data_IF_122530259830
#
_entry.id   IF_122530259830
#
_cell.length_a   1.000
_cell.length_b   1.000
_cell.length_c   1.000
_cell.angle_alpha   90.00
_cell.angle_beta   90.00
_cell.angle_gamma   90.00
#
_symmetry.space_group_name_H-M   'P 1'
#
loop_
_entity.id
_entity.type
_entity.pdbx_description
1 polymer ?
#
# COMPACT_ATOMS: atom_id res chain seq x y z
N UNK A 1 -50.11 -16.58 1.71
CA UNK A 1 -48.82 -16.67 1.39
C UNK A 1 -48.11 -15.85 1.86
N UNK A 2 -46.64 -16.25 2.67
CA UNK A 2 -45.95 -15.87 4.01
C UNK A 2 -44.57 -16.22 2.76
N UNK A 3 -44.31 -14.21 2.85
CA UNK A 3 -42.95 -14.09 1.94
C UNK A 3 -42.02 -13.48 2.96
N UNK A 4 -41.12 -14.71 2.80
CA UNK A 4 -39.84 -15.08 3.79
C UNK A 4 -39.28 -13.58 3.88
N UNK A 5 -38.70 -12.92 4.51
CA UNK A 5 -38.09 -11.56 5.09
C UNK A 5 -36.37 -12.27 5.27
N UNK A 6 -35.95 -12.31 4.54
CA UNK A 6 -33.94 -12.28 4.90
C UNK A 6 -33.56 -11.61 5.33
N UNK A 7 -32.91 -12.00 6.62
CA UNK A 7 -32.58 -11.13 7.19
C UNK A 7 -31.17 -10.35 6.84
N UNK A 8 -31.15 -8.99 6.82
CA UNK A 8 -30.41 -8.62 6.43
C UNK A 8 -28.42 -8.72 6.98
N UNK A 9 -27.96 -8.80 6.08
CA UNK A 9 -26.46 -9.56 6.36
C UNK A 9 -25.64 -8.72 7.59
N UNK A 10 -25.27 -9.29 8.26
CA UNK A 10 -24.43 -8.21 9.73
C UNK A 10 -23.20 -7.32 8.74
N UNK A 11 -23.31 -6.09 9.09
CA UNK A 11 -22.27 -5.28 8.30
C UNK A 11 -20.91 -6.16 8.91
N UNK A 12 -19.71 -5.96 7.99
CA UNK A 12 -18.42 -6.28 8.24
C UNK A 12 -18.42 -5.56 9.93
N UNK A 13 -17.53 -6.31 10.51
CA UNK A 13 -16.90 -5.69 12.14
C UNK A 13 -16.53 -4.70 11.27
N UNK A 14 -16.42 -3.22 11.87
CA UNK A 14 -15.83 -1.66 11.32
C UNK A 14 -14.22 -2.03 12.39
N UNK A 15 -13.38 -2.77 11.28
CA UNK A 15 -11.97 -2.78 11.86
C UNK A 15 -11.63 -1.42 11.18
N UNK A 16 -11.33 -0.49 12.16
CA UNK A 16 -11.09 0.61 11.54
C UNK A 16 -9.98 0.26 11.34
N UNK A 17 -9.35 0.97 9.87
CA UNK A 17 -8.44 0.35 9.61
C UNK A 17 -6.64 0.69 10.20
N UNK A 18 -6.09 0.57 10.83
CA UNK A 18 -5.06 1.54 11.16
C UNK A 18 -4.22 2.68 10.63
N UNK A 19 -4.20 3.58 11.63
CA UNK A 19 -3.92 5.20 10.97
C UNK A 19 -2.23 4.70 10.42
N UNK A 20 -3.18 5.59 9.40
CA UNK A 20 -1.43 5.11 8.24
C UNK A 20 -0.62 6.09 9.14
N UNK A 21 1.07 5.59 8.41
CA UNK A 21 1.76 6.34 9.59
C UNK A 21 1.83 7.68 8.88
N UNK A 22 2.42 8.86 9.53
CA UNK A 22 2.98 10.54 9.02
C UNK A 22 3.80 10.17 8.18
N UNK A 23 4.13 11.25 7.06
CA UNK A 23 5.30 11.38 6.27
C UNK A 23 6.39 11.30 6.86
N UNK A 24 6.69 11.85 8.28
CA UNK A 24 7.53 12.51 9.11
C UNK A 24 8.42 10.66 9.41
N UNK A 25 7.31 9.47 10.00
CA UNK A 25 7.34 8.14 10.40
C UNK A 25 7.62 7.19 8.99
N UNK A 26 7.66 7.55 7.99
CA UNK A 26 8.15 6.94 6.84
C UNK A 26 9.49 7.36 6.20
N UNK A 27 9.48 8.58 6.31
CA UNK A 27 11.17 9.11 6.39
C UNK A 27 12.12 8.65 7.04
N UNK A 28 11.58 7.98 8.38
CA UNK A 28 13.09 6.99 9.36
C UNK A 28 12.65 5.49 8.84
N UNK A 29 12.33 5.23 8.14
CA UNK A 29 12.34 3.93 7.76
C UNK A 29 13.24 3.85 5.96
N UNK A 30 13.91 2.42 6.34
CA UNK A 30 15.41 2.25 5.38
C UNK A 30 14.36 2.20 3.81
N UNK A 31 13.24 1.57 4.08
CA UNK A 31 12.39 1.24 3.23
C UNK A 31 11.70 2.19 2.26
N UNK A 32 11.61 3.34 2.74
CA UNK A 32 11.52 4.14 2.15
C UNK A 32 11.72 5.45 1.20
N UNK A 33 11.72 6.11 0.34
CA UNK A 33 12.66 6.86 -0.76
C UNK A 33 11.55 8.07 -1.44
N UNK A 34 10.63 8.01 -0.86
CA UNK A 34 9.74 9.48 -1.18
C UNK A 34 9.45 9.77 -2.42
N UNK A 35 9.92 10.70 -3.31
CA UNK A 35 10.24 11.35 -4.71
C UNK A 35 10.96 10.54 -5.23
N UNK A 36 10.82 9.10 -5.72
CA UNK A 36 11.41 8.36 -6.68
C UNK A 36 10.93 7.69 -8.03
N UNK A 37 11.42 7.82 -9.16
CA UNK A 37 10.87 6.97 -10.72
C UNK A 37 11.47 5.81 -10.58
N UNK A 38 9.97 5.13 -10.96
CA UNK A 38 10.14 3.55 -11.30
C UNK A 38 11.56 2.94 -11.53
N UNK A 39 11.83 3.54 -12.66
CA UNK A 39 12.99 3.21 -13.23
C UNK A 39 14.57 2.89 -12.24
N UNK A 40 14.65 3.80 -11.22
CA UNK A 40 15.47 4.43 -10.09
C UNK A 40 15.05 3.45 -9.13
N UNK A 41 14.00 3.22 -8.40
CA UNK A 41 13.81 1.82 -8.08
C UNK A 41 14.08 0.44 -8.38
N UNK A 42 13.65 0.74 -9.54
CA UNK A 42 14.07 -1.51 -10.55
C UNK A 42 15.74 -1.45 -10.35
N UNK A 43 16.31 -0.21 -10.22
CA UNK A 43 17.92 -0.50 -10.05
C UNK A 43 18.28 -0.78 -8.80
N UNK A 44 17.40 -0.34 -8.07
CA UNK A 44 17.76 -0.71 -6.77
C UNK A 44 17.54 -2.29 -6.24
N UNK A 45 16.38 -2.63 -6.41
CA UNK A 45 16.02 -3.88 -6.05
C UNK A 45 16.98 -4.98 -6.98
N UNK A 46 17.72 -5.75 -6.50
CA UNK A 46 18.91 -6.40 -7.45
C UNK A 46 18.38 -7.86 -6.85
N UNK A 47 17.67 -7.98 -5.65
CA UNK A 47 17.55 -9.47 -4.79
C UNK A 47 16.10 -9.76 -5.09
N UNK A 48 15.54 -10.93 -5.62
CA UNK A 48 14.14 -11.41 -5.31
C UNK A 48 13.67 -11.29 -3.99
N UNK A 49 12.63 -10.59 -3.87
CA UNK A 49 12.19 -10.31 -2.33
C UNK A 49 12.75 -8.99 -1.74
N UNK A 50 13.19 -8.32 -2.39
CA UNK A 50 13.74 -6.80 -2.29
C UNK A 50 12.30 -5.96 -2.70
N UNK A 51 11.86 -5.17 -1.62
CA UNK A 51 11.16 -3.73 -1.94
C UNK A 51 11.81 -2.76 -1.21
N UNK A 52 10.65 -1.56 -1.95
CA UNK A 52 10.73 -0.65 -1.59
C UNK A 52 9.27 0.45 -1.72
N UNK A 53 9.20 1.38 -1.18
CA UNK A 53 7.80 2.22 -0.68
C UNK A 53 8.61 3.84 -1.51
N UNK A 54 7.74 4.58 -2.60
CA UNK A 54 7.85 5.69 -3.20
C UNK A 54 6.75 6.35 -2.85
N UNK A 55 6.56 7.27 -3.22
CA UNK A 55 5.91 8.57 -3.54
C UNK A 55 4.98 8.15 -4.93
N UNK A 56 3.67 8.02 -4.88
CA UNK A 56 2.88 8.05 -6.19
C UNK A 56 3.07 9.68 -7.26
N UNK A 57 3.51 9.25 -8.27
CA UNK A 57 3.30 10.73 -9.09
C UNK A 57 2.34 10.74 -9.68
N UNK A 58 1.38 9.74 -10.16
CA UNK A 58 -0.05 9.81 -10.55
C UNK A 58 -1.10 10.75 -9.64
N UNK A 59 -0.96 9.89 -8.03
CA UNK A 59 -1.54 10.18 -7.06
C UNK A 59 -1.26 11.15 -5.90
N UNK A 60 -0.81 12.41 -6.17
CA UNK A 60 -0.42 13.05 -4.57
C UNK A 60 -1.14 12.35 -3.35
N UNK A 61 -0.31 11.90 -2.45
CA UNK A 61 -0.38 11.49 -0.85
C UNK A 61 -1.09 9.80 -0.54
N UNK A 62 -0.91 9.23 -1.95
CA UNK A 62 -0.65 8.14 -2.13
C UNK A 62 0.89 7.28 -2.52
N UNK A 63 1.07 6.29 -2.18
CA UNK A 63 2.54 5.02 -2.08
C UNK A 63 2.20 4.02 -2.58
N UNK A 64 3.42 4.11 -3.57
CA UNK A 64 3.36 2.54 -4.34
C UNK A 64 4.23 2.00 -3.68
N UNK A 65 3.60 0.54 -3.66
CA UNK A 65 5.40 -0.62 -3.49
C UNK A 65 5.46 -0.96 -4.76
N UNK A 66 7.29 -0.78 -4.94
CA UNK A 66 8.19 -1.44 -5.86
C UNK A 66 8.88 -2.95 -4.94
N UNK A 67 8.69 -4.02 -6.16
CA UNK A 67 9.14 -4.81 -5.82
C UNK A 67 10.16 -5.33 -6.70
N UNK A 68 11.09 -5.55 -6.35
CA UNK A 68 11.94 -6.68 -7.48
C UNK A 68 11.31 -8.20 -7.64
N UNK A 69 11.29 -8.16 -8.79
CA UNK A 69 10.63 -9.40 -9.00
C UNK A 69 11.45 -9.38 -10.70
N UNK A 70 12.19 -10.76 -10.43
CA UNK A 70 13.44 -11.47 -11.50
C UNK A 70 11.69 -11.79 -12.68
N UNK A 71 11.52 -11.46 -13.66
CA UNK A 71 10.97 -12.06 -14.73
C UNK A 71 11.64 -12.98 -15.53
#
# INVERSE_FOLDING_TARGET
ATSALSPPWPSPPTRKAPIAPTEEQLRREPWYHGKMSRRDAERLLQMDGDFLVRDSLTNPGQYELVSGLSW
#
